data_IF_473720331340
#
_entry.id   IF_473720331340
#
_cell.length_a   1.000
_cell.length_b   1.000
_cell.length_c   1.000
_cell.angle_alpha   90.00
_cell.angle_beta   90.00
_cell.angle_gamma   90.00
#
_symmetry.space_group_name_H-M   'P 1'
#
loop_
_entity.id
_entity.type
_entity.pdbx_description
1 polymer ?
#
# COMPACT_ATOMS: atom_id res chain seq x y z
N UNK A 1 19.08 14.10 -6.45
CA UNK A 1 18.82 12.69 -7.22
C UNK A 1 18.01 11.97 -6.04
N UNK A 2 16.87 11.76 -6.45
CA UNK A 2 16.13 10.87 -5.71
C UNK A 2 16.02 9.46 -5.65
N UNK A 3 16.56 8.60 -5.39
CA UNK A 3 16.58 6.67 -6.16
C UNK A 3 15.38 6.21 -6.59
N UNK A 4 16.13 5.48 -7.03
CA UNK A 4 14.84 4.84 -8.21
C UNK A 4 15.96 3.19 -7.89
N UNK A 5 14.20 2.01 -7.47
CA UNK A 5 14.83 1.01 -7.93
C UNK A 5 15.44 0.59 -9.06
N UNK A 6 16.90 -0.24 -8.67
CA UNK A 6 17.90 -0.84 -9.85
C UNK A 6 17.29 -1.44 -10.56
N UNK A 7 16.82 -1.50 -11.69
CA UNK A 7 16.52 -2.54 -12.87
C UNK A 7 17.47 -3.99 -12.74
N UNK A 8 19.27 -3.68 -12.57
CA UNK A 8 19.56 -4.91 -12.13
C UNK A 8 19.71 -5.74 -11.34
N UNK A 9 19.33 -5.53 -10.17
CA UNK A 9 18.80 -5.88 -8.94
C UNK A 9 17.62 -6.73 -8.95
N UNK A 10 16.35 -6.03 -9.63
CA UNK A 10 15.31 -6.88 -10.01
C UNK A 10 15.13 -7.84 -10.93
N UNK A 11 16.31 -7.63 -11.99
CA UNK A 11 15.84 -8.85 -12.79
C UNK A 11 16.10 -10.35 -13.11
N UNK A 12 15.05 -10.73 -13.14
CA UNK A 12 14.85 -12.59 -12.74
C UNK A 12 14.94 -12.71 -11.30
N UNK A 13 14.59 -11.52 -10.92
CA UNK A 13 14.30 -12.47 -8.97
C UNK A 13 12.80 -12.59 -9.24
N UNK A 14 12.94 -13.96 -8.36
CA UNK A 14 11.36 -14.71 -8.03
C UNK A 14 10.55 -13.48 -6.60
N UNK A 15 9.85 -12.74 -6.84
CA UNK A 15 8.83 -12.45 -6.04
C UNK A 15 7.20 -12.80 -5.88
N UNK A 16 7.08 -12.88 -4.70
CA UNK A 16 6.26 -13.41 -4.27
C UNK A 16 5.17 -12.00 -3.21
N UNK A 17 3.68 -11.71 -4.27
CA UNK A 17 2.81 -10.76 -4.09
C UNK A 17 1.94 -11.34 -3.14
N UNK A 18 1.32 -11.34 -1.94
CA UNK A 18 0.07 -11.24 -1.44
C UNK A 18 -0.58 -10.37 -1.68
N UNK A 19 -1.86 -10.61 -2.06
CA UNK A 19 -2.65 -9.57 -2.52
C UNK A 19 -2.74 -8.50 -3.56
N UNK A 20 -2.26 -9.61 -4.29
CA UNK A 20 -1.68 -8.38 -6.00
C UNK A 20 -2.87 -8.38 -6.84
N UNK A 21 -3.95 -8.82 -6.38
CA UNK A 21 -5.43 -8.32 -7.22
C UNK A 21 -5.80 -7.01 -6.47
N UNK A 22 -5.19 -6.68 -5.90
CA UNK A 22 -5.79 -5.58 -5.16
C UNK A 22 -4.88 -4.44 -5.76
N UNK A 23 -5.48 -3.05 -5.18
CA UNK A 23 -5.19 -1.80 -5.64
C UNK A 23 -3.68 -1.67 -5.55
N UNK A 24 -2.90 -1.10 -4.56
CA UNK A 24 -1.44 -1.45 -3.96
C UNK A 24 -0.50 -2.31 -4.42
N UNK A 25 -0.90 -3.69 -4.47
CA UNK A 25 -0.84 -5.24 -4.78
C UNK A 25 -0.23 -5.12 -6.35
N UNK A 26 -1.73 -4.96 -7.08
CA UNK A 26 -1.50 -4.86 -8.57
C UNK A 26 -0.14 -3.75 -8.98
N UNK A 27 -0.27 -2.50 -8.72
CA UNK A 27 0.21 -1.35 -8.63
C UNK A 27 1.88 -1.79 -8.31
N UNK A 28 2.37 -2.50 -7.60
CA UNK A 28 3.60 -2.92 -7.00
C UNK A 28 3.86 -3.95 -8.48
N UNK A 29 2.78 -5.16 -8.53
CA UNK A 29 3.43 -6.25 -9.48
C UNK A 29 3.68 -5.35 -10.92
N UNK A 30 2.59 -4.32 -11.33
CA UNK A 30 3.54 -3.49 -12.52
C UNK A 30 4.44 -2.93 -12.75
N UNK A 31 5.24 -2.55 -11.14
CA UNK A 31 6.17 -1.83 -11.76
C UNK A 31 7.35 -2.58 -11.48
N UNK A 32 7.16 -4.06 -10.73
CA UNK A 32 7.80 -5.15 -10.57
C UNK A 32 8.46 -5.46 -12.19
N UNK A 33 7.10 -6.00 -13.01
CA UNK A 33 7.34 -6.14 -14.21
C UNK A 33 7.94 -5.37 -15.24
N UNK A 34 8.22 -4.03 -15.23
CA UNK A 34 8.88 -2.78 -15.47
C UNK A 34 10.31 -3.16 -15.24
N UNK A 35 10.45 -3.59 -13.96
CA UNK A 35 12.15 -3.87 -13.41
C UNK A 35 12.41 -5.72 -13.94
N UNK A 36 11.88 -5.97 -14.34
CA UNK A 36 12.00 -7.54 -15.15
C UNK A 36 12.01 -8.65 -14.30
N UNK A 37 11.53 -8.57 -12.76
CA UNK A 37 11.32 -9.34 -11.97
C UNK A 37 10.26 -10.65 -12.36
N UNK A 38 10.60 -11.54 -11.86
CA UNK A 38 9.61 -12.69 -11.98
C UNK A 38 8.40 -13.18 -10.96
N UNK A 39 7.50 -12.22 -11.11
CA UNK A 39 6.42 -11.87 -10.12
C UNK A 39 5.21 -13.47 -10.15
N UNK A 40 4.87 -13.76 -8.84
CA UNK A 40 4.20 -14.54 -8.62
C UNK A 40 3.30 -13.47 -7.77
N UNK A 41 1.90 -14.19 -8.05
CA UNK A 41 0.71 -13.40 -7.15
C UNK A 41 -0.43 -14.11 -6.54
N UNK A 42 -0.48 -14.35 -5.29
CA UNK A 42 -1.17 -15.34 -4.42
C UNK A 42 -2.39 -14.27 -3.49
N UNK A 43 -3.65 -14.08 -3.68
CA UNK A 43 -5.21 -13.46 -3.17
C UNK A 43 -6.43 -13.99 -3.44
N UNK A 44 -7.11 -13.97 -3.06
CA UNK A 44 -8.38 -13.41 -3.45
C UNK A 44 -8.92 -12.99 -5.37
N UNK A 45 -9.98 -13.17 -5.45
CA UNK A 45 -10.65 -12.09 -6.70
C UNK A 45 -10.01 -10.93 -6.15
N UNK A 46 -10.32 -10.30 -7.04
CA UNK A 46 -10.36 -8.99 -7.47
C UNK A 46 -11.51 -8.32 -6.20
N UNK A 47 -10.97 -7.50 -5.33
CA UNK A 47 -12.46 -6.89 -4.18
C UNK A 47 -12.94 -6.44 -4.80
N UNK A 48 -13.23 -5.65 -6.15
CA UNK A 48 -14.41 -4.82 -7.07
C UNK A 48 -14.25 -5.17 -8.43
N UNK A 49 -15.09 -4.36 -8.78
CA UNK A 49 -15.47 -4.37 -10.56
C UNK A 49 -16.01 -2.63 -10.49
N UNK A 50 -15.51 -2.38 -11.39
CA UNK A 50 -14.15 -2.55 -12.23
C UNK A 50 -12.99 -2.75 -10.95
N UNK A 51 -12.00 -3.20 -11.22
CA UNK A 51 -10.47 -3.43 -10.37
C UNK A 51 -9.10 -2.99 -11.24
N UNK A 52 -8.05 -2.26 -10.52
CA UNK A 52 -7.04 -2.13 -11.52
C UNK A 52 -6.65 -3.43 -11.93
N UNK A 53 -6.56 -4.63 -11.18
CA UNK A 53 -6.08 -5.61 -11.53
C UNK A 53 -6.35 -6.12 -13.12
N UNK A 54 -7.78 -6.11 -13.36
CA UNK A 54 -8.61 -6.53 -14.44
C UNK A 54 -7.99 -5.30 -15.35
N UNK A 55 -8.21 -3.88 -15.07
CA UNK A 55 -7.86 -2.81 -16.19
C UNK A 55 -6.58 -2.64 -16.67
N UNK A 56 -5.68 -2.99 -15.85
CA UNK A 56 -4.09 -2.51 -15.88
C UNK A 56 -3.80 -3.97 -16.81
N UNK A 57 -4.24 -4.92 -17.05
CA UNK A 57 -3.64 -6.35 -17.53
C UNK A 57 -2.77 -6.71 -16.41
N UNK A 58 -2.72 -6.67 -15.30
CA UNK A 58 -1.84 -7.22 -14.26
C UNK A 58 -1.47 -8.57 -14.46
N UNK A 59 -2.79 -9.64 -14.81
CA UNK A 59 -2.57 -11.06 -14.63
C UNK A 59 -1.24 -11.76 -15.66
N UNK A 60 -1.74 -10.81 -17.11
CA UNK A 60 -1.28 -11.31 -18.21
C UNK A 60 0.92 -11.30 -17.76
N UNK A 61 0.89 -10.20 -16.94
CA UNK A 61 2.32 -9.50 -16.19
C UNK A 61 3.12 -10.85 -15.31
N UNK A 62 2.28 -11.48 -14.79
CA UNK A 62 2.86 -12.46 -13.62
C UNK A 62 3.26 -13.99 -14.07
N UNK A 63 4.34 -14.08 -13.72
CA UNK A 63 4.70 -15.84 -13.99
C UNK A 63 3.87 -16.85 -13.22
N UNK A 64 2.87 -16.24 -12.42
CA UNK A 64 1.90 -17.05 -11.51
C UNK A 64 1.03 -16.21 -11.32
N UNK A 65 -0.63 -16.52 -11.42
CA UNK A 65 -1.46 -15.94 -10.87
C UNK A 65 -2.35 -17.05 -9.97
N UNK A 66 -2.38 -17.08 -8.87
CA UNK A 66 -3.09 -18.12 -8.06
C UNK A 66 -4.01 -17.25 -6.82
N UNK A 67 -5.22 -17.63 -7.36
CA UNK A 67 -6.13 -17.40 -6.20
C UNK A 67 -6.28 -18.43 -4.78
N UNK A 68 -5.95 -17.41 -3.69
CA UNK A 68 -6.41 -18.06 -2.48
C UNK A 68 -6.70 -17.19 -1.17
N UNK A 69 -7.00 -17.59 -0.28
CA UNK A 69 -6.66 -17.14 1.33
C UNK A 69 -5.95 -17.26 1.49
N UNK A 70 -5.45 -16.21 2.62
CA UNK A 70 -4.02 -16.04 3.45
C UNK A 70 -4.98 -16.43 4.81
N UNK A 71 -5.91 -16.87 5.09
CA UNK A 71 -6.64 -17.10 6.33
C UNK A 71 -6.37 -19.16 6.06
N UNK A 72 -6.14 -19.42 4.68
CA UNK A 72 -5.79 -21.02 4.72
C UNK A 72 -3.97 -21.04 4.14
N UNK A 73 -3.47 -21.46 5.75
CA UNK A 73 -1.82 -21.53 5.92
C UNK A 73 -1.60 -22.73 5.08
N UNK A 74 -2.16 -23.73 4.76
CA UNK A 74 -1.80 -25.14 3.89
C UNK A 74 -1.95 -24.65 2.66
N UNK A 75 -2.29 -23.59 1.63
CA UNK A 75 -2.38 -22.77 0.35
C UNK A 75 -1.83 -21.75 0.26
N UNK A 76 -0.93 -20.97 1.75
CA UNK A 76 -0.18 -20.01 1.51
C UNK A 76 1.17 -20.95 1.91
N UNK A 77 1.42 -22.06 2.53
CA UNK A 77 2.98 -22.78 2.38
C UNK A 77 2.86 -23.13 1.29
N UNK A 78 1.85 -24.23 0.17
CA UNK A 78 1.91 -24.83 -0.68
C UNK A 78 2.77 -23.68 -1.79
N UNK A 79 2.15 -22.42 -1.50
CA UNK A 79 2.46 -21.45 -3.06
C UNK A 79 4.01 -20.92 -3.10
N UNK A 80 4.06 -20.36 -1.29
CA UNK A 80 5.32 -20.19 -0.77
C UNK A 80 6.62 -21.03 -1.60
N UNK A 81 6.25 -22.58 -1.03
CA UNK A 81 7.21 -23.89 -1.11
C UNK A 81 7.14 -23.71 -2.54
N UNK A 82 6.51 -23.87 -3.73
CA UNK A 82 6.33 -24.31 -4.77
C UNK A 82 6.98 -23.37 -5.58
N UNK A 83 6.81 -21.35 -5.33
CA UNK A 83 7.54 -20.62 -6.12
C UNK A 83 8.67 -20.29 -5.89
N UNK A 84 9.41 -20.48 -4.51
CA UNK A 84 10.52 -20.20 -3.83
C UNK A 84 11.01 -19.17 -4.23
N UNK A 85 10.04 -18.02 -3.46
CA UNK A 85 10.95 -16.30 -3.84
C UNK A 85 11.35 -16.34 -3.12
N UNK A 86 12.69 -15.19 -3.61
CA UNK A 86 13.86 -14.40 -2.94
C UNK A 86 12.97 -13.12 -1.97
N UNK A 87 11.81 -12.55 -2.65
CA UNK A 87 11.54 -11.32 -2.18
C UNK A 87 10.06 -11.69 -2.02
N UNK A 88 9.24 -11.54 -0.83
CA UNK A 88 8.18 -11.73 -0.11
C UNK A 88 7.50 -10.54 0.03
N UNK A 89 6.29 -9.90 -0.38
CA UNK A 89 5.76 -8.55 -0.18
C UNK A 89 4.25 -8.74 -0.04
N UNK A 90 3.69 -9.46 1.20
CA UNK A 90 2.68 -9.07 1.75
C UNK A 90 1.49 -8.15 2.15
N UNK A 91 0.49 -7.86 1.34
CA UNK A 91 -0.27 -7.06 1.05
C UNK A 91 -1.58 -7.56 1.33
N UNK A 92 -1.99 -8.59 1.46
CA UNK A 92 -3.39 -8.92 1.63
C UNK A 92 -3.47 -9.03 3.33
N UNK A 93 -4.84 -8.03 2.78
CA UNK A 93 -5.48 -7.73 3.95
C UNK A 93 -7.16 -7.36 3.91
N UNK A 94 -7.78 -6.93 5.06
CA UNK A 94 -9.29 -6.27 4.90
C UNK A 94 -8.69 -5.22 5.40
N UNK A 95 -8.90 -3.80 4.47
CA UNK A 95 -8.24 -2.95 4.45
C UNK A 95 -9.20 -1.63 4.79
N UNK A 96 -10.55 -1.90 5.11
CA UNK A 96 -11.92 -1.17 4.91
C UNK A 96 -12.09 -0.81 6.44
N UNK A 97 -12.01 0.61 7.22
CA UNK A 97 -12.40 0.74 8.24
C UNK A 97 -13.81 0.57 8.99
N UNK A 98 -14.62 0.78 7.80
CA UNK A 98 -16.07 0.47 8.03
C UNK A 98 -16.37 -1.14 7.92
N UNK A 99 -15.41 -1.65 7.54
CA UNK A 99 -16.17 -2.99 7.43
C UNK A 99 -15.26 -3.81 8.29
N UNK A 100 -14.51 -3.26 9.00
CA UNK A 100 -13.84 -3.59 10.25
C UNK A 100 -14.53 -3.63 11.55
N UNK A 101 -15.55 -2.09 11.03
CA UNK A 101 -16.65 -2.34 12.43
C UNK A 101 -17.70 -3.72 12.59
N UNK A 102 -17.93 -3.96 10.52
CA UNK A 102 -19.14 -4.71 10.54
C UNK A 102 -18.64 -5.97 10.89
N UNK A 103 -17.77 -6.89 10.66
CA UNK A 103 -17.27 -7.91 10.79
C UNK A 103 -15.46 -7.42 10.97
N UNK A 104 -15.33 -7.78 12.43
CA UNK A 104 -14.16 -7.64 13.72
C UNK A 104 -13.53 -8.83 13.26
N UNK A 105 -14.26 -10.08 13.26
CA UNK A 105 -13.47 -11.21 13.63
C UNK A 105 -12.90 -11.55 12.08
N UNK A 106 -13.48 -11.63 11.20
CA UNK A 106 -12.73 -11.51 9.85
C UNK A 106 -11.74 -10.40 9.91
N UNK A 107 -11.58 -9.46 10.26
CA UNK A 107 -10.77 -8.49 10.10
C UNK A 107 -9.44 -8.90 11.04
N UNK A 108 -9.84 -9.63 12.20
CA UNK A 108 -8.49 -9.74 13.27
C UNK A 108 -8.07 -11.40 12.19
N UNK A 109 -8.72 -12.05 12.13
CA UNK A 109 -8.64 -13.24 11.19
C UNK A 109 -7.55 -12.67 9.68
N UNK A 110 -8.04 -12.20 9.27
CA UNK A 110 -7.14 -11.72 8.02
C UNK A 110 -5.92 -10.63 7.96
N UNK A 111 -6.02 -10.45 8.99
CA UNK A 111 -4.80 -8.97 9.19
C UNK A 111 -4.00 -9.92 9.86
N UNK A 112 -3.99 -10.65 11.05
CA UNK A 112 -3.09 -10.89 12.27
C UNK A 112 -2.84 -12.52 11.67
N UNK A 113 -4.25 -13.45 11.82
CA UNK A 113 -3.43 -14.49 11.33
C UNK A 113 -3.02 -14.89 9.84
N UNK A 114 -3.90 -14.36 9.02
CA UNK A 114 -2.94 -14.28 7.34
C UNK A 114 -2.06 -13.83 7.35
N UNK A 115 -1.09 -12.50 7.94
CA UNK A 115 0.15 -12.59 8.90
C UNK A 115 0.70 -13.44 8.97
N UNK A 116 0.41 -14.00 9.97
CA UNK A 116 0.95 -15.11 11.02
C UNK A 116 1.38 -16.49 9.93
N UNK A 117 0.22 -17.11 9.16
CA UNK A 117 0.50 -17.99 8.00
C UNK A 117 1.55 -17.81 7.14
N UNK A 118 1.96 -16.37 6.42
CA UNK A 118 2.59 -15.77 5.88
C UNK A 118 4.37 -16.18 6.49
N UNK A 119 3.80 -15.72 7.79
CA UNK A 119 5.54 -15.74 7.89
C UNK A 119 5.93 -17.19 8.89
N UNK A 120 4.54 -18.00 8.78
CA UNK A 120 5.36 -19.16 9.10
C UNK A 120 5.62 -20.10 7.86
N UNK A 121 5.05 -19.81 6.64
CA UNK A 121 5.29 -20.28 5.06
C UNK A 121 6.55 -19.44 4.82
N UNK A 122 7.40 -18.66 5.50
CA UNK A 122 8.40 -18.01 5.02
C UNK A 122 9.71 -18.26 6.08
N UNK A 123 9.27 -18.88 7.35
CA UNK A 123 10.36 -19.56 7.96
C UNK A 123 10.80 -20.80 7.46
N UNK A 124 9.55 -21.81 6.93
CA UNK A 124 10.13 -22.43 5.79
C UNK A 124 11.03 -22.61 4.86
N UNK A 125 11.01 -21.24 4.18
CA UNK A 125 11.68 -20.87 2.97
C UNK A 125 13.10 -20.61 2.73
N UNK A 126 14.08 -21.26 2.67
CA UNK A 126 15.28 -21.10 2.70
C UNK A 126 16.20 -20.21 1.61
N UNK A 127 14.91 -20.20 0.78
CA UNK A 127 15.61 -19.26 -0.83
C UNK A 127 15.32 -17.68 -0.37
N UNK A 128 14.24 -17.40 0.94
CA UNK A 128 14.07 -15.83 1.20
C UNK A 128 14.82 -15.21 1.39
N UNK A 129 15.49 -14.13 1.03
CA UNK A 129 16.11 -12.82 1.50
C UNK A 129 15.31 -11.31 2.11
N UNK A 130 14.45 -11.59 1.23
CA UNK A 130 13.35 -10.06 1.97
C UNK A 130 12.23 -10.68 2.00
N UNK A 131 11.37 -9.91 3.48
CA UNK A 131 9.79 -10.05 3.84
C UNK A 131 9.49 -8.82 4.21
N UNK A 132 8.60 -7.99 3.46
CA UNK A 132 8.16 -6.90 3.49
C UNK A 132 6.90 -6.81 3.81
N UNK A 133 6.07 -6.35 4.80
CA UNK A 133 4.63 -6.68 5.32
C UNK A 133 4.01 -5.33 5.24
N UNK A 134 3.16 -5.37 4.41
CA UNK A 134 2.37 -4.20 4.32
C UNK A 134 1.25 -3.50 5.97
N UNK A 135 1.38 -2.68 6.64
CA UNK A 135 0.61 -2.53 7.51
C UNK A 135 0.13 -1.16 7.46
N UNK A 136 -0.15 0.11 8.24
CA UNK A 136 -0.93 1.21 7.79
C UNK A 136 -0.28 2.17 8.76
N UNK A 137 -0.60 3.53 8.34
CA UNK A 137 -0.13 4.85 9.33
C UNK A 137 -0.77 4.78 10.57
N UNK A 138 -1.99 4.27 10.51
CA UNK A 138 -3.19 4.07 11.72
C UNK A 138 -2.86 3.21 12.77
N UNK A 139 -1.48 2.21 12.47
CA UNK A 139 -0.71 1.68 14.11
C UNK A 139 -0.48 2.10 15.29
N UNK A 140 -0.23 3.22 15.14
CA UNK A 140 0.15 4.27 15.69
C UNK A 140 -0.89 5.06 16.78
N UNK A 141 -0.72 5.04 18.09
CA UNK A 141 -2.01 5.34 19.15
C UNK A 141 -1.78 6.55 19.06
N UNK A 142 -2.91 7.51 18.32
CA UNK A 142 -3.25 8.26 17.49
C UNK A 142 -4.22 9.68 19.01
N UNK A 143 -3.10 10.32 19.47
CA UNK A 143 -3.42 10.97 20.89
C UNK A 143 -4.41 12.26 20.00
N UNK A 144 -4.66 12.54 18.78
CA UNK A 144 -5.03 13.60 18.39
C UNK A 144 -4.30 14.92 18.16
N UNK A 145 -2.81 14.83 19.08
CA UNK A 145 -2.05 16.25 19.25
C UNK A 145 -1.27 17.01 17.72
N UNK A 146 -2.00 16.45 16.39
CA UNK A 146 -1.48 16.59 15.37
C UNK A 146 0.09 16.33 14.73
N UNK A 147 0.89 15.99 15.98
CA UNK A 147 2.19 15.78 15.61
C UNK A 147 2.69 14.60 14.77
N UNK A 148 3.81 14.66 14.10
CA UNK A 148 4.32 13.64 13.01
C UNK A 148 4.69 12.38 13.92
N UNK A 149 4.20 11.08 13.62
CA UNK A 149 4.51 10.25 13.94
C UNK A 149 5.92 9.26 13.41
N UNK A 150 6.67 9.25 14.23
CA UNK A 150 7.92 8.41 13.65
C UNK A 150 7.92 6.90 14.03
N UNK A 151 8.82 6.28 14.23
CA UNK A 151 8.90 4.54 13.86
C UNK A 151 8.91 3.91 15.10
N UNK A 152 9.52 4.96 15.95
CA UNK A 152 9.52 4.49 17.21
C UNK A 152 8.73 4.92 18.17
N UNK A 153 7.99 5.47 17.86
CA UNK A 153 6.23 5.86 18.58
C UNK A 153 5.44 4.83 18.63
N UNK A 154 4.58 4.97 19.93
CA UNK A 154 3.67 3.54 20.66
C UNK A 154 2.94 3.47 19.58
N UNK A 155 2.50 1.96 19.17
CA UNK A 155 1.57 0.97 18.36
C UNK A 155 0.41 1.08 19.28
N UNK A 156 -0.80 0.88 18.24
CA UNK A 156 -2.24 0.90 18.74
C UNK A 156 -3.07 1.53 18.37
N UNK A 157 -4.16 0.78 17.81
CA UNK A 157 -5.38 1.24 17.20
C UNK A 157 -6.38 1.15 18.11
N UNK A 158 -7.26 2.40 17.63
CA UNK A 158 -8.80 2.74 18.18
C UNK A 158 -9.81 1.79 18.32
N UNK A 159 -9.73 1.06 16.44
CA UNK A 159 -10.69 0.50 16.02
C UNK A 159 -9.96 -0.47 15.24
N UNK A 160 -11.41 -1.98 15.07
CA UNK A 160 -10.75 -3.25 14.63
C UNK A 160 -9.73 -3.09 13.10
N UNK A 161 -9.91 -2.43 12.52
CA UNK A 161 -9.00 -2.44 11.27
C UNK A 161 -7.42 -2.07 12.09
N UNK A 162 -7.26 -0.56 12.71
CA UNK A 162 -6.09 -0.29 13.26
C UNK A 162 -5.39 -1.17 14.30
N UNK A 163 -6.04 -1.36 14.82
CA UNK A 163 -6.04 -2.49 15.83
C UNK A 163 -5.37 -4.00 15.20
N UNK A 164 -5.96 -4.74 14.22
CA UNK A 164 -5.83 -5.80 13.37
C UNK A 164 -4.23 -5.33 13.54
N UNK A 165 -3.83 -4.21 12.49
CA UNK A 165 -2.90 -3.84 11.53
C UNK A 165 -1.54 -3.47 13.01
N UNK A 166 -2.03 -3.49 13.87
CA UNK A 166 -0.94 -2.90 14.93
C UNK A 166 -0.54 -4.66 15.79
N UNK A 167 -0.82 -5.06 15.88
CA UNK A 167 -1.21 -6.52 16.28
C UNK A 167 -0.27 -6.97 15.28
N UNK A 168 -0.59 -7.22 14.28
CA UNK A 168 0.00 -7.70 12.82
C UNK A 168 1.89 -7.14 12.82
N UNK A 169 1.94 -6.10 13.56
CA UNK A 169 3.41 -5.49 13.53
C UNK A 169 3.47 -6.40 15.24
N UNK A 170 3.15 -6.78 16.31
CA UNK A 170 3.63 -7.00 16.76
C UNK A 170 4.06 -8.86 16.84
N UNK A 171 2.91 -9.54 15.62
CA UNK A 171 3.33 -11.03 15.08
C UNK A 171 4.66 -10.76 14.24
N UNK A 172 5.16 -9.76 13.34
CA UNK A 172 6.27 -9.51 12.70
C UNK A 172 7.47 -9.51 13.43
N UNK A 173 6.94 -8.77 14.77
CA UNK A 173 8.29 -8.23 15.77
C UNK A 173 8.62 -9.92 16.85
N UNK A 174 7.65 -10.68 16.61
CA UNK A 174 7.80 -11.56 17.81
C UNK A 174 8.62 -13.09 16.67
N UNK A 175 8.18 -12.94 15.38
CA UNK A 175 8.79 -13.60 14.35
C UNK A 175 9.79 -13.49 13.95
N UNK A 176 10.40 -12.13 13.93
CA UNK A 176 11.63 -11.65 14.00
C UNK A 176 12.58 -12.00 15.02
N UNK A 177 12.54 -11.87 16.32
CA UNK A 177 13.47 -12.02 17.34
C UNK A 177 13.00 -13.60 18.07
N UNK A 178 12.34 -14.48 17.87
CA UNK A 178 12.19 -15.85 17.77
C UNK A 178 12.62 -16.56 16.78
N UNK A 179 12.85 -16.15 15.74
CA UNK A 179 12.76 -17.19 14.16
C UNK A 179 13.96 -16.50 13.67
N UNK A 180 13.56 -15.57 12.82
CA UNK A 180 14.36 -14.81 11.44
C UNK A 180 15.92 -14.53 11.99
N UNK A 181 15.62 -13.84 13.21
CA UNK A 181 16.90 -13.23 13.95
C UNK A 181 17.97 -14.22 13.97
N UNK A 182 17.73 -15.24 14.28
CA UNK A 182 18.39 -16.51 14.65
C UNK A 182 18.88 -17.55 13.65
N UNK A 183 18.14 -17.45 12.39
CA UNK A 183 17.72 -18.56 10.85
C UNK A 183 19.69 -18.01 10.42
N UNK A 184 20.18 -19.11 9.74
CA UNK A 184 21.48 -19.42 9.48
C UNK A 184 21.80 -18.48 8.30
N UNK A 185 20.95 -18.13 7.21
CA UNK A 185 20.38 -17.01 6.73
C UNK A 185 19.46 -16.38 7.29
N UNK A 186 19.43 -15.22 7.26
CA UNK A 186 19.05 -13.88 8.14
C UNK A 186 18.85 -13.12 6.79
N UNK A 187 16.74 -13.28 6.66
CA UNK A 187 16.54 -12.51 5.86
C UNK A 187 15.85 -11.37 6.34
N UNK A 188 16.39 -9.97 5.28
CA UNK A 188 15.63 -8.80 6.23
C UNK A 188 14.14 -8.88 6.05
N UNK A 189 13.14 -8.63 7.57
CA UNK A 189 12.36 -8.27 7.33
C UNK A 189 11.67 -6.81 7.76
N UNK A 190 10.81 -6.26 7.52
CA UNK A 190 10.46 -4.85 7.36
C UNK A 190 8.64 -4.69 7.65
N UNK A 191 8.76 -3.74 8.10
CA UNK A 191 6.81 -3.70 7.87
C UNK A 191 6.86 -1.83 7.15
N UNK A 192 5.81 -1.93 6.72
CA UNK A 192 5.59 -0.54 5.63
C UNK A 192 4.71 -0.26 6.19
N UNK A 193 4.58 1.20 6.90
CA UNK A 193 3.31 2.21 7.17
C UNK A 193 2.88 3.43 6.20
N UNK A 194 2.40 2.98 5.46
CA UNK A 194 1.97 4.26 4.32
C UNK A 194 0.59 5.10 5.00
N UNK A 195 0.65 6.33 4.58
CA UNK A 195 -0.10 7.25 4.73
C UNK A 195 -1.51 6.62 3.62
N UNK A 196 -2.33 8.26 3.12
CA UNK A 196 -3.07 7.99 2.37
C UNK A 196 -2.64 7.52 0.97
N UNK A 197 -3.10 7.06 0.52
CA UNK A 197 -2.75 6.36 -1.21
C UNK A 197 -3.50 6.61 -1.70
N UNK A 198 -3.36 7.82 -3.11
CA UNK A 198 -3.96 7.56 -3.75
C UNK A 198 -3.91 7.42 -4.99
N UNK A 199 -4.62 6.95 -6.27
CA UNK A 199 -4.28 6.54 -7.46
C UNK A 199 -5.09 5.94 -8.34
N UNK A 200 -4.64 5.40 -9.63
CA UNK A 200 -5.61 5.56 -10.28
C UNK A 200 -6.05 3.89 -10.34
N UNK A 201 -7.28 3.03 -10.69
CA UNK A 201 -7.83 1.70 -10.29
C UNK A 201 -8.21 1.69 -8.91
N UNK A 202 -8.05 2.34 -7.61
CA UNK A 202 -8.74 2.20 -6.56
C UNK A 202 -10.15 2.40 -6.84
N UNK A 203 -10.66 0.76 -6.62
CA UNK A 203 -12.55 1.16 -6.71
C UNK A 203 -13.04 0.90 -5.62
N UNK A 204 -12.22 0.70 -4.46
CA UNK A 204 -12.65 1.07 -2.93
C UNK A 204 -13.86 1.45 -2.77
N UNK A 205 -15.16 1.42 -2.16
CA UNK A 205 -15.94 2.07 -1.27
C UNK A 205 -14.91 2.50 -0.34
N UNK A 206 -16.09 4.19 0.61
CA UNK A 206 -15.85 4.68 1.70
C UNK A 206 -14.05 5.30 1.54
N UNK A 207 -13.87 5.17 0.17
CA UNK A 207 -12.62 6.14 0.02
C UNK A 207 -12.98 7.71 -0.89
N UNK A 208 -12.21 8.71 -0.46
CA UNK A 208 -12.59 9.90 -0.97
C UNK A 208 -12.28 9.75 -2.36
N UNK A 209 -11.10 9.54 -3.08
CA UNK A 209 -11.04 9.64 -4.42
C UNK A 209 -12.04 8.35 -5.34
N UNK A 210 -11.46 7.07 -5.05
CA UNK A 210 -12.86 6.35 -5.78
C UNK A 210 -14.61 7.19 -5.67
N UNK A 211 -14.73 7.62 -4.31
CA UNK A 211 -16.40 7.78 -4.50
C UNK A 211 -16.30 9.48 -4.79
N UNK A 212 -15.33 10.19 -5.33
CA UNK A 212 -15.25 11.44 -5.86
C UNK A 212 -15.67 11.34 -7.64
N UNK A 213 -14.95 9.97 -7.75
CA UNK A 213 -14.73 9.34 -9.72
C UNK A 213 -16.16 8.86 -9.96
N UNK A 214 -16.64 8.42 -9.08
CA UNK A 214 -18.36 7.86 -9.34
C UNK A 214 -18.93 8.79 -8.97
N UNK A 215 -19.31 9.90 -8.24
CA UNK A 215 -20.15 10.83 -8.07
C UNK A 215 -20.00 12.04 -9.58
N UNK A 216 -18.48 12.19 -9.60
CA UNK A 216 -18.29 12.80 -10.77
C UNK A 216 -19.05 12.41 -12.18
N UNK A 217 -18.80 10.99 -12.66
CA UNK A 217 -18.75 10.03 -13.78
C UNK A 217 -20.43 10.48 -13.60
N UNK A 218 -21.18 9.90 -12.82
CA UNK A 218 -22.36 10.05 -12.59
C UNK A 218 -23.16 11.94 -12.69
N UNK A 219 -22.76 12.49 -12.90
CA UNK A 219 -22.80 13.81 -13.07
C UNK A 219 -23.59 14.68 -11.70
N UNK A 220 -22.99 13.70 -10.55
CA UNK A 220 -23.26 14.17 -9.18
C UNK A 220 -22.30 14.70 -8.09
N UNK A 221 -22.56 15.63 -7.66
CA UNK A 221 -21.83 16.48 -6.46
C UNK A 221 -21.07 14.91 -5.38
N UNK A 222 -19.95 15.46 -5.14
CA UNK A 222 -18.96 14.06 -4.36
C UNK A 222 -19.70 14.39 -2.87
N UNK A 223 -19.97 13.70 -1.60
CA UNK A 223 -20.30 14.27 -0.37
C UNK A 223 -19.13 13.40 0.57
N UNK A 224 -18.81 15.08 1.01
CA UNK A 224 -17.51 14.99 2.03
C UNK A 224 -17.92 15.07 3.33
N UNK A 225 -17.59 13.85 4.04
CA UNK A 225 -18.09 13.81 5.94
C UNK A 225 -17.22 14.71 6.59
N UNK A 226 -15.94 14.78 6.72
CA UNK A 226 -14.83 15.60 7.38
C UNK A 226 -13.80 16.20 6.47
N UNK A 227 -14.42 17.71 5.82
CA UNK A 227 -13.88 18.44 5.11
C UNK A 227 -12.37 18.94 5.92
N UNK A 228 -12.52 19.08 7.27
CA UNK A 228 -11.26 19.86 7.67
C UNK A 228 -10.36 18.35 8.25
N UNK A 229 -10.40 17.85 7.97
CA UNK A 229 -9.67 16.43 8.46
C UNK A 229 -8.36 16.44 7.61
N UNK A 230 -7.26 16.23 8.48
CA UNK A 230 -5.63 16.30 7.77
C UNK A 230 -5.51 15.15 7.37
N UNK A 231 -4.71 14.64 6.24
CA UNK A 231 -4.06 13.30 6.29
C UNK A 231 -2.83 13.31 5.13
N UNK A 232 -1.99 12.95 5.65
CA UNK A 232 -0.57 12.29 4.43
C UNK A 232 -0.89 11.95 3.49
N UNK A 233 -1.04 12.74 2.15
CA UNK A 233 -1.81 11.85 0.70
C UNK A 233 -0.58 11.94 0.12
N UNK A 234 -0.70 10.45 -0.34
CA UNK A 234 0.91 10.36 -1.37
C UNK A 234 0.42 9.21 -2.60
N UNK A 235 0.94 9.72 -3.38
CA UNK A 235 0.53 8.57 -5.00
C UNK A 235 1.12 7.31 -4.42
N UNK A 236 0.41 6.32 -5.03
CA UNK A 236 0.54 5.05 -4.72
C UNK A 236 1.89 4.87 -5.23
N UNK A 237 2.59 5.54 -6.41
CA UNK A 237 4.22 5.30 -6.89
C UNK A 237 4.80 5.61 -6.32
N UNK A 238 4.65 6.65 -4.90
CA UNK A 238 5.41 7.18 -4.19
C UNK A 238 5.74 5.60 -3.35
N UNK A 239 4.94 5.42 -2.50
CA UNK A 239 4.37 3.92 -1.83
C UNK A 239 5.65 2.73 -2.19
N UNK A 240 5.15 2.66 -3.52
CA UNK A 240 5.68 1.50 -4.18
C UNK A 240 7.17 1.51 -4.48
N UNK A 241 7.48 2.51 -4.76
CA UNK A 241 8.87 3.08 -4.79
C UNK A 241 9.84 3.19 -3.67
N UNK A 242 8.83 3.65 -2.28
CA UNK A 242 9.53 3.22 -1.23
C UNK A 242 9.77 1.93 -0.73
N UNK A 243 8.66 1.22 -1.42
CA UNK A 243 8.42 -0.45 -0.30
C UNK A 243 10.27 -1.27 -1.46
N UNK A 244 9.85 -0.91 -2.26
CA UNK A 244 10.59 -1.54 -3.93
C UNK A 244 12.50 -1.44 -3.36
N UNK A 245 13.02 0.33 -2.97
CA UNK A 245 13.76 0.45 -2.54
C UNK A 245 14.28 -0.25 -1.17
N UNK A 246 13.47 0.02 -0.37
CA UNK A 246 13.42 -0.61 1.02
C UNK A 246 13.95 -2.35 0.89
N UNK A 247 13.07 -3.06 0.17
CA UNK A 247 13.38 -4.28 -0.53
C UNK A 247 15.41 -4.35 -0.72
N UNK A 248 15.01 -3.56 -1.72
CA UNK A 248 16.74 -3.73 -2.49
C UNK A 248 17.99 -3.33 -1.52
N UNK A 249 17.74 -2.06 -0.37
CA UNK A 249 19.03 -1.52 0.07
C UNK A 249 18.44 -1.46 1.92
N UNK A 250 17.50 -1.98 1.87
CA UNK A 250 17.47 -2.25 3.68
C UNK A 250 17.83 -3.46 4.41
N UNK A 251 18.84 -3.00 5.12
CA UNK A 251 20.08 -3.22 5.29
C UNK A 251 19.51 -4.58 5.89
N UNK A 252 20.34 -5.83 5.87
CA UNK A 252 20.60 -6.50 6.64
C UNK A 252 21.51 -6.27 7.84
N UNK A 253 21.13 -4.80 8.29
CA UNK A 253 22.00 -4.33 8.96
C UNK A 253 22.31 -4.77 10.18
N UNK A 254 23.05 -5.07 11.16
CA UNK A 254 23.24 -5.88 12.44
C UNK A 254 22.56 -4.57 13.47
N UNK A 255 21.91 -2.92 13.40
CA UNK A 255 22.40 -2.39 14.07
C UNK A 255 20.64 -1.76 13.57
N UNK A 256 20.27 -2.15 12.63
CA UNK A 256 19.01 -1.25 11.89
C UNK A 256 17.66 -2.68 12.43
N UNK A 257 18.17 -3.62 12.38
CA UNK A 257 17.16 -4.92 12.28
C UNK A 257 16.85 -5.09 13.40
N UNK A 258 16.45 -4.39 14.70
CA UNK A 258 15.57 -3.86 15.92
C UNK A 258 14.55 -2.80 15.21
N UNK A 259 14.88 -2.12 14.05
CA UNK A 259 13.59 -1.39 13.76
C UNK A 259 12.71 -1.64 12.24
N UNK A 260 12.03 -2.35 12.69
CA UNK A 260 11.31 -3.38 11.64
C UNK A 260 10.19 -2.32 10.95
N UNK A 261 9.72 -1.41 11.69
CA UNK A 261 8.82 -0.46 10.84
C UNK A 261 9.15 0.62 9.99
N UNK A 262 9.06 1.14 9.07
CA UNK A 262 9.26 2.08 7.78
C UNK A 262 7.75 3.04 7.50
N UNK A 263 8.11 4.11 8.10
CA UNK A 263 6.69 5.34 7.49
C UNK A 263 7.63 5.57 5.91
N UNK A 264 6.51 5.66 5.12
CA UNK A 264 6.12 6.28 3.98
C UNK A 264 5.34 7.03 3.94
N UNK A 265 5.32 8.67 3.45
CA UNK A 265 4.45 9.73 3.60
C UNK A 265 4.92 10.33 3.20
N UNK A 266 4.21 12.01 2.71
CA UNK A 266 4.63 13.21 2.40
C UNK A 266 5.67 13.85 3.46
N UNK A 267 6.24 14.80 3.44
CA UNK A 267 6.80 15.88 4.62
C UNK A 267 6.00 16.37 5.68
N UNK A 268 6.15 16.51 6.68
CA UNK A 268 5.14 16.62 7.51
C UNK A 268 4.41 18.30 7.28
N UNK A 269 5.16 18.79 6.93
CA UNK A 269 4.53 20.17 5.90
C UNK A 269 3.71 20.18 4.92
N UNK A 270 3.52 18.95 4.64
CA UNK A 270 3.31 18.73 3.02
C UNK A 270 1.73 18.04 3.01
N UNK A 271 1.10 18.34 4.45
CA UNK A 271 -0.14 17.59 4.56
C UNK A 271 -1.83 18.47 4.70
N UNK A 272 -2.63 17.82 4.16
CA UNK A 272 -3.47 18.52 3.45
C UNK A 272 -5.03 18.05 3.77
N UNK A 273 -5.96 18.87 3.90
CA UNK A 273 -7.61 18.43 4.43
C UNK A 273 -7.70 17.77 3.48
N UNK A 274 -8.77 16.75 3.57
CA UNK A 274 -9.95 16.57 2.88
C UNK A 274 -10.27 17.05 1.89
N UNK A 275 -10.80 18.54 2.27
CA UNK A 275 -11.41 19.25 1.12
C UNK A 275 -10.46 20.04 -0.23
N UNK A 276 -8.93 20.13 0.15
CA UNK A 276 -8.33 20.33 -0.57
C UNK A 276 -7.92 19.17 -1.70
N UNK A 277 -8.14 17.97 -1.23
CA UNK A 277 -7.82 16.68 -2.30
C UNK A 277 -9.34 16.89 -3.14
N UNK A 278 -10.18 17.08 -2.67
CA UNK A 278 -11.63 16.93 -2.75
C UNK A 278 -11.84 18.32 -4.07
N UNK A 279 -11.04 19.74 -4.15
CA UNK A 279 -11.33 20.74 -4.81
C UNK A 279 -10.18 19.98 -5.84
N UNK A 280 -8.78 19.62 -5.75
CA UNK A 280 -7.96 19.10 -6.76
C UNK A 280 -8.87 18.07 -7.57
N UNK A 281 -9.29 17.14 -6.90
CA UNK A 281 -9.94 16.14 -7.68
C UNK A 281 -11.16 16.58 -8.67
N UNK A 282 -12.17 17.59 -8.23
CA UNK A 282 -12.63 18.24 -8.69
C UNK A 282 -12.62 19.57 -10.63
N UNK A 283 -11.24 20.30 -9.87
CA UNK A 283 -10.86 20.79 -10.88
C UNK A 283 -10.19 20.11 -11.85
N UNK A 284 -9.48 18.99 -11.68
CA UNK A 284 -8.90 17.14 -12.06
C UNK A 284 -9.96 17.11 -13.21
N UNK A 285 -11.43 17.06 -12.52
CA UNK A 285 -12.11 16.37 -13.76
C UNK A 285 -12.74 17.19 -14.50
N UNK A 286 -13.03 18.51 -14.18
CA UNK A 286 -13.74 19.47 -14.82
C UNK A 286 -14.95 19.33 -15.11
N UNK A 287 -15.85 19.65 -16.05
CA UNK A 287 -17.16 19.65 -16.46
C UNK A 287 -17.93 19.94 -15.51
N UNK A 288 -17.63 20.79 -14.34
CA UNK A 288 -18.57 21.80 -13.74
C UNK A 288 -18.55 20.27 -12.03
N UNK A 289 -17.65 19.53 -12.00
CA UNK A 289 -17.39 18.73 -10.80
C UNK A 289 -17.50 19.51 -9.94
N UNK A 290 -18.13 19.12 -8.92
CA UNK A 290 -17.96 19.85 -7.24
C UNK A 290 -18.23 18.90 -6.33
N UNK A 291 -18.23 19.45 -4.91
CA UNK A 291 -18.38 18.99 -3.94
C UNK A 291 -19.31 19.47 -2.38
N UNK A 292 -19.74 18.69 -1.62
CA UNK A 292 -20.31 19.26 -0.71
C UNK A 292 -20.47 18.56 0.54
N UNK A 293 -20.14 19.51 1.49
CA UNK A 293 -20.46 18.71 2.68
C UNK A 293 -21.21 18.12 3.33
N UNK A 294 -21.51 17.02 4.24
CA UNK A 294 -22.45 16.59 4.84
C UNK A 294 -22.11 15.19 6.17
N UNK A 295 -22.20 16.07 6.87
CA UNK A 295 -21.47 15.47 8.35
C UNK A 295 -22.36 13.78 8.08
N UNK A 296 -21.39 12.89 8.90
CA UNK A 296 -21.59 11.53 9.43
C UNK A 296 -21.17 11.15 10.85
N UNK A 297 -21.79 11.43 12.01
CA UNK A 297 -21.39 10.99 12.92
C UNK A 297 -21.48 9.79 13.79
N UNK A 298 -22.10 8.74 12.26
CA UNK A 298 -21.92 7.22 12.84
C UNK A 298 -20.70 6.80 13.18
N UNK A 299 -19.50 6.93 12.43
CA UNK A 299 -17.97 6.36 12.43
C UNK A 299 -17.28 7.77 13.20
N UNK A 300 -16.26 7.55 14.44
CA UNK A 300 -15.34 8.55 14.27
C UNK A 300 -14.34 8.86 13.57
N UNK A 301 -13.79 9.95 13.33
CA UNK A 301 -12.95 10.41 12.02
C UNK A 301 -12.10 10.89 12.91
N UNK A 302 -10.88 10.12 12.74
CA UNK A 302 -9.71 10.89 13.40
C UNK A 302 -9.35 12.23 12.48
N UNK A 303 -8.71 13.49 13.28
CA UNK A 303 -9.04 14.98 12.99
C UNK A 303 -7.79 15.29 12.49
N UNK A 304 -6.43 14.63 12.77
CA UNK A 304 -5.17 14.59 12.16
C UNK A 304 -4.68 13.24 12.16
N UNK A 305 -3.86 12.94 11.28
CA UNK A 305 -2.80 11.80 11.33
C UNK A 305 -1.44 12.43 10.23
N UNK A 306 -0.38 12.31 10.88
CA UNK A 306 0.69 12.84 9.75
C UNK A 306 1.85 11.90 10.55
N UNK A 307 2.70 11.21 9.24
CA UNK A 307 4.02 10.79 9.34
C UNK A 307 5.08 11.69 9.13
N UNK A 308 6.07 11.46 9.99
CA UNK A 308 7.83 11.44 10.12
C UNK A 308 8.10 10.54 9.18
N UNK A 309 8.64 10.64 7.76
CA UNK A 309 9.21 9.37 6.70
C UNK A 309 11.02 9.90 6.91
N UNK A 310 11.38 10.62 7.94
CA UNK A 310 13.10 10.79 8.22
C UNK A 310 13.45 9.28 8.05
N UNK A 311 13.43 8.53 8.72
CA UNK A 311 14.42 7.39 8.43
C UNK A 311 14.08 6.81 7.43
N UNK A 312 13.05 6.46 6.47
CA UNK A 312 13.09 6.45 5.01
C UNK A 312 13.85 7.44 3.97
N UNK A 313 14.19 8.59 4.40
CA UNK A 313 15.22 10.11 3.75
C UNK A 313 16.07 9.52 4.52
N UNK A 314 16.69 9.42 5.06
CA UNK A 314 18.36 9.24 5.56
C UNK A 314 19.02 7.71 4.91
N UNK A 315 17.68 6.79 5.46
CA UNK A 315 18.76 5.72 4.93
C UNK A 315 18.42 5.29 3.45
N UNK A 316 17.43 5.57 2.90
CA UNK A 316 17.45 4.92 1.53
C UNK A 316 16.88 6.29 0.49
N UNK A 317 17.29 7.81 0.83
CA UNK A 317 16.90 8.66 0.08
C UNK A 317 15.82 9.54 -0.19
N UNK A 318 14.89 8.36 0.15
CA UNK A 318 13.44 8.67 -0.26
C UNK A 318 12.37 9.76 0.38
N UNK A 319 12.02 10.56 -0.40
CA UNK A 319 11.12 10.86 -0.33
C UNK A 319 9.55 11.13 -1.09
N UNK A 320 8.43 11.76 -1.39
CA UNK A 320 7.82 11.84 -2.19
C UNK A 320 8.42 12.26 -3.49
N UNK A 321 7.88 11.90 -4.69
CA UNK A 321 8.82 12.51 -6.04
C UNK A 321 7.59 13.24 -6.63
N UNK A 322 6.50 13.01 -6.47
CA UNK A 322 5.11 13.68 -6.50
C UNK A 322 4.34 14.70 -5.85
N UNK A 323 4.35 15.63 -5.96
CA UNK A 323 3.11 16.49 -4.89
C UNK A 323 2.01 16.40 -5.17
N UNK A 324 0.87 16.76 -4.03
CA UNK A 324 -0.40 16.31 -3.70
C UNK A 324 -1.40 16.66 -5.32
N UNK A 325 -1.13 17.58 -5.88
CA UNK A 325 -1.48 18.31 -7.41
C UNK A 325 -1.28 17.24 -8.44
N UNK A 326 -0.10 17.19 -8.48
CA UNK A 326 0.43 15.96 -9.59
C UNK A 326 0.31 14.43 -9.51
N UNK A 327 -0.35 13.93 -7.93
CA UNK A 327 -0.74 13.22 -7.32
C UNK A 327 -2.24 12.81 -7.99
N UNK A 328 -3.04 13.77 -8.00
CA UNK A 328 -4.21 13.78 -7.89
C UNK A 328 -4.83 14.08 -9.64
N UNK A 329 -3.94 14.62 -10.05
CA UNK A 329 -4.18 15.11 -12.08
C UNK A 329 -3.71 13.40 -12.40
N UNK A 330 -2.71 12.88 -12.01
CA UNK A 330 -2.42 11.63 -12.78
C UNK A 330 -3.23 10.54 -12.17
N UNK A 331 -3.88 10.36 -10.81
CA UNK A 331 -5.11 9.23 -10.77
C UNK A 331 -6.24 9.98 -12.06
N UNK A 332 -6.49 11.42 -11.71
CA UNK A 332 -7.70 11.02 -12.23
C UNK A 332 -7.72 11.58 -13.64
N UNK A 333 -6.67 11.27 -14.43
CA UNK A 333 -6.30 10.73 -15.67
C UNK A 333 -6.38 9.51 -16.29
N UNK A 334 -6.01 9.07 -14.88
CA UNK A 334 -6.14 7.37 -15.17
C UNK A 334 -8.06 6.64 -15.29
N UNK A 335 -8.14 7.15 -14.39
CA UNK A 335 -9.72 7.15 -14.05
C UNK A 335 -10.80 7.61 -15.47
N UNK A 336 -9.99 8.63 -15.82
CA UNK A 336 -10.98 8.87 -16.69
C UNK A 336 -10.63 8.26 -18.06
N UNK A 337 -9.45 7.57 -18.44
CA UNK A 337 -9.60 6.91 -19.44
C UNK A 337 -10.08 5.28 -19.22
N UNK A 338 -9.85 4.94 -17.69
CA UNK A 338 -10.85 3.91 -17.88
C UNK A 338 -12.43 3.54 -17.90
N UNK A 339 -12.54 4.98 -17.96
CA UNK A 339 -14.06 4.98 -17.78
C UNK A 339 -14.35 5.18 -19.57
N UNK A 340 -13.57 5.45 -20.01
CA UNK A 340 -14.00 5.92 -21.59
C UNK A 340 -13.70 4.64 -22.14
N UNK A 341 -13.77 3.09 -21.64
CA UNK A 341 -13.18 2.16 -22.22
C UNK A 341 -12.47 1.48 -23.14
N UNK A 342 -11.39 2.85 -23.53
CA UNK A 342 -10.24 2.47 -24.55
C UNK A 342 -9.09 1.85 -24.48
N UNK A 343 -9.03 0.98 -25.37
CA UNK A 343 -7.69 -0.09 -24.83
C UNK A 343 -6.72 0.93 -24.51
N UNK A 344 -5.59 0.52 -24.07
CA UNK A 344 -4.30 1.35 -23.52
C UNK A 344 -4.18 1.59 -21.97
N UNK A 345 -4.77 0.97 -20.86
CA UNK A 345 -4.70 1.29 -19.65
C UNK A 345 -3.19 0.99 -18.95
N UNK A 346 -3.02 -0.50 -19.59
CA UNK A 346 -1.46 -1.13 -19.77
C UNK A 346 -0.86 0.29 -19.63
N UNK A 347 -0.85 0.26 -20.56
CA UNK A 347 0.42 1.04 -21.49
C UNK A 347 0.27 2.73 -20.31
N UNK A 348 -1.09 3.19 -20.15
CA UNK A 348 -0.87 4.33 -19.35
C UNK A 348 0.23 4.47 -18.24
N UNK A 349 -0.58 3.05 -17.71
CA UNK A 349 0.08 2.37 -16.18
C UNK A 349 1.60 2.64 -16.35
N UNK A 350 1.70 1.88 -17.39
CA UNK A 350 3.25 1.78 -17.84
C UNK A 350 3.71 3.03 -17.85
N UNK A 351 3.08 4.08 -18.22
CA UNK A 351 3.76 5.09 -18.41
C UNK A 351 4.18 6.49 -17.11
N UNK A 352 2.91 5.81 -16.59
CA UNK A 352 2.91 6.83 -15.20
C UNK A 352 4.27 6.36 -14.07
N UNK A 353 4.52 4.73 -14.19
CA UNK A 353 5.62 4.29 -13.49
C UNK A 353 6.67 4.87 -14.52
N UNK A 354 7.50 5.07 -15.78
CA UNK A 354 8.19 5.23 -15.82
C UNK A 354 8.43 7.18 -15.85
N UNK A 355 7.50 7.77 -15.47
CA UNK A 355 7.30 9.31 -15.55
C UNK A 355 7.82 9.70 -13.89
N UNK A 356 6.68 8.88 -13.05
CA UNK A 356 7.20 9.01 -11.88
C UNK A 356 8.87 8.27 -11.32
N UNK A 357 9.47 7.18 -11.94
CA UNK A 357 10.73 6.53 -11.91
C UNK A 357 11.54 8.28 -12.59
N UNK A 358 11.39 8.62 -13.74
CA UNK A 358 11.75 9.74 -14.45
C UNK A 358 11.79 10.86 -13.28
N UNK A 359 11.06 11.16 -12.83
CA UNK A 359 11.01 12.14 -11.84
C UNK A 359 11.88 12.51 -10.62
N UNK A 360 11.70 11.46 -10.08
CA UNK A 360 12.33 10.64 -8.33
C UNK A 360 14.03 10.66 -8.74
N UNK A 361 14.49 10.39 -10.35
CA UNK A 361 16.16 10.33 -10.36
C UNK A 361 16.55 11.98 -10.48
#
# INVERSE_FOLDING_TARGET
>A
MRPVPDPGWWRGRKVLVTGHTGFVGGWLCAWLSRLEARVAGFALEPPTTPSFFASAGVAAQLAKDERGDVNDAGRVRAAVQAFAPQVLFHLAAQPIVRDGYRDPVGTFATNVMGTVHVLEACRAAPSLERIVVYTTDKVYRNDQSGRAFSEDDRLGGNEPYSASKSAAEWAVGAYWESYFRRAAKRPMVATVRAGNIVGGGDWARDRLLPDAIRAFAAGAPLVVRSPASTRPWQHVLDAVRGTLLLAERGAAADEAAERLGWNFGPEPGDVHPVSAVADLASRAWGGGARWRHEADASIPESRALVLSSARALDALGWRCAWDLDRAIAESVAWYRAALAGGPGLASLTARQVDAHAAEAA
#
